data_IF_025164108279
#
_entry.id   IF_025164108279
#
_cell.length_a   1.000
_cell.length_b   1.000
_cell.length_c   1.000
_cell.angle_alpha   90.00
_cell.angle_beta   90.00
_cell.angle_gamma   90.00
#
_symmetry.space_group_name_H-M   'P 1'
#
loop_
_entity.id
_entity.type
_entity.pdbx_description
1 polymer ?
#
# COMPACT_ATOMS: atom_id res chain seq x y z
N UNK A 1 23.21 16.00 20.22
CA UNK A 1 21.85 15.44 19.84
C UNK A 1 21.91 16.71 18.45
N UNK A 2 21.04 16.03 16.95
CA UNK A 2 21.16 16.71 16.46
C UNK A 2 19.39 16.71 15.89
N UNK A 3 18.90 17.95 15.77
CA UNK A 3 17.52 17.75 14.90
C UNK A 3 16.94 18.96 14.06
N UNK A 4 16.36 18.32 13.29
CA UNK A 4 15.62 19.10 11.75
C UNK A 4 14.17 19.50 12.26
N UNK A 5 14.25 20.97 12.40
CA UNK A 5 12.91 21.94 12.56
C UNK A 5 12.81 22.28 11.46
N UNK A 6 11.58 22.74 11.02
CA UNK A 6 10.99 23.52 9.36
C UNK A 6 10.14 24.78 10.28
N UNK A 7 11.05 25.73 9.76
CA UNK A 7 10.80 27.21 9.88
C UNK A 7 10.02 27.96 9.31
N UNK A 8 8.76 28.60 9.91
CA UNK A 8 7.82 29.03 8.72
C UNK A 8 7.85 30.58 8.99
N UNK A 9 8.07 31.20 8.01
CA UNK A 9 7.73 32.77 8.11
C UNK A 9 8.79 33.65 7.76
N UNK A 10 9.93 32.91 7.42
CA UNK A 10 11.76 33.19 6.49
C UNK A 10 11.52 33.52 5.28
N UNK A 11 11.17 34.66 4.87
CA UNK A 11 11.13 35.02 3.43
C UNK A 11 12.40 35.88 2.81
N UNK A 12 13.44 36.03 3.60
CA UNK A 12 14.88 36.75 2.93
C UNK A 12 15.83 35.88 4.22
N UNK A 13 17.35 36.52 3.48
CA UNK A 13 18.37 36.13 3.96
C UNK A 13 18.86 36.43 5.95
N UNK A 14 17.66 37.79 5.93
CA UNK A 14 17.93 38.53 6.99
C UNK A 14 17.10 37.87 7.90
N UNK A 15 15.94 36.98 7.68
CA UNK A 15 14.86 36.47 8.46
C UNK A 15 15.82 35.58 9.03
N UNK A 16 16.50 34.52 7.81
CA UNK A 16 16.88 33.43 8.35
C UNK A 16 18.50 33.65 9.44
N UNK A 17 18.91 34.77 9.08
CA UNK A 17 20.06 34.98 10.03
C UNK A 17 19.58 35.82 11.71
N UNK A 18 18.35 36.39 11.64
CA UNK A 18 17.87 36.12 12.91
C UNK A 18 17.34 35.17 13.19
N UNK A 19 16.36 34.14 12.84
CA UNK A 19 16.28 32.88 13.00
C UNK A 19 17.36 31.90 13.55
N UNK A 20 18.20 32.09 12.93
CA UNK A 20 20.36 31.65 13.72
C UNK A 20 20.47 31.75 14.79
N UNK A 21 20.17 33.51 14.78
CA UNK A 21 21.00 34.04 15.94
C UNK A 21 20.01 33.57 17.51
N UNK A 22 18.67 34.00 17.38
CA UNK A 22 17.74 33.91 18.65
C UNK A 22 17.72 32.35 18.84
N UNK A 23 18.05 30.78 17.71
CA UNK A 23 18.10 30.04 18.09
C UNK A 23 19.44 29.75 19.08
N UNK A 24 20.14 30.10 18.16
CA UNK A 24 21.48 30.02 18.88
C UNK A 24 22.02 30.25 20.54
N UNK A 25 21.08 31.50 20.87
CA UNK A 25 20.45 31.86 22.22
C UNK A 25 20.00 31.11 23.33
N UNK A 26 19.58 30.34 22.75
CA UNK A 26 18.74 29.15 23.65
C UNK A 26 19.61 27.97 24.42
N UNK A 27 19.71 28.29 25.91
CA UNK A 27 19.89 27.51 26.57
C UNK A 27 19.81 26.02 26.25
N UNK A 28 21.18 25.33 26.25
CA UNK A 28 21.50 23.90 25.80
C UNK A 28 21.80 23.42 24.27
N UNK A 29 21.75 25.02 23.30
CA UNK A 29 21.82 24.69 21.94
C UNK A 29 23.86 24.91 22.01
N UNK A 30 24.29 24.05 20.75
CA UNK A 30 25.73 24.13 20.91
C UNK A 30 25.90 24.44 19.19
N UNK A 31 24.99 24.17 18.43
CA UNK A 31 24.84 25.11 17.10
C UNK A 31 23.56 24.64 16.04
N UNK A 32 23.50 26.04 15.20
CA UNK A 32 22.35 26.41 14.74
C UNK A 32 22.66 26.47 13.23
N UNK A 33 21.81 25.85 12.32
CA UNK A 33 22.29 26.03 10.11
C UNK A 33 21.07 25.70 9.90
N UNK A 34 20.71 27.08 9.34
CA UNK A 34 19.59 27.44 8.64
C UNK A 34 19.48 27.60 7.34
N UNK A 35 18.91 27.00 6.73
CA UNK A 35 18.76 26.97 5.16
C UNK A 35 17.28 27.38 4.91
N UNK A 36 17.81 28.77 4.28
CA UNK A 36 16.73 29.27 3.48
C UNK A 36 15.75 28.58 2.26
N UNK A 37 16.51 27.96 2.07
CA UNK A 37 15.87 27.49 0.53
C UNK A 37 15.10 26.40 0.76
N UNK A 38 15.22 25.28 1.83
CA UNK A 38 14.95 24.35 2.27
C UNK A 38 13.61 24.71 3.24
N UNK A 39 14.00 26.01 3.96
CA UNK A 39 12.97 26.69 4.87
C UNK A 39 13.40 25.84 6.16
N UNK A 40 14.38 25.19 6.66
CA UNK A 40 14.92 24.58 7.78
C UNK A 40 15.71 24.52 8.67
N UNK A 41 16.00 24.14 10.42
CA UNK A 41 17.17 24.71 10.79
C UNK A 41 17.14 23.59 11.58
N UNK A 42 18.73 23.10 11.51
CA UNK A 42 19.63 21.76 12.06
C UNK A 42 20.22 22.46 13.27
N UNK A 43 19.58 21.99 14.33
CA UNK A 43 20.04 22.30 15.68
C UNK A 43 20.59 20.84 16.28
N UNK A 44 21.69 21.52 16.53
CA UNK A 44 22.71 20.56 17.68
C UNK A 44 22.75 21.21 19.21
N UNK A 45 22.18 20.57 19.75
CA UNK A 45 21.64 20.43 21.20
C UNK A 45 22.86 19.83 21.98
N UNK A 46 23.26 20.04 23.68
CA UNK A 46 23.99 19.40 24.18
C UNK A 46 23.29 18.50 25.18
N UNK A 47 21.75 19.32 25.69
CA UNK A 47 20.67 18.16 26.29
C UNK A 47 19.18 18.36 25.53
N UNK A 48 18.40 17.81 25.81
CA UNK A 48 17.10 17.80 25.04
C UNK A 48 16.20 18.98 25.50
N UNK A 49 16.12 20.34 24.89
CA UNK A 49 15.25 21.34 24.90
C UNK A 49 13.53 21.03 23.75
N UNK A 50 12.64 21.40 25.27
CA UNK A 50 11.64 21.47 24.40
C UNK A 50 11.09 22.16 23.74
N UNK A 51 9.71 22.03 22.52
CA UNK A 51 9.67 22.82 21.20
C UNK A 51 9.65 24.02 21.72
N UNK A 52 8.58 23.93 22.83
CA UNK A 52 7.91 25.31 23.46
C UNK A 52 9.16 26.31 23.70
N UNK A 53 10.26 26.13 24.02
CA UNK A 53 11.31 26.83 24.37
C UNK A 53 11.94 27.83 23.07
N UNK A 54 12.11 26.69 21.86
CA UNK A 54 12.51 27.14 20.57
C UNK A 54 11.30 28.61 20.18
N UNK A 55 9.98 27.60 20.26
CA UNK A 55 8.92 28.81 19.82
C UNK A 55 8.87 30.30 20.47
N UNK A 56 8.97 30.23 21.85
CA UNK A 56 9.32 31.30 22.95
C UNK A 56 10.45 32.37 22.91
N UNK A 57 11.36 31.64 22.04
CA UNK A 57 12.52 32.24 21.50
C UNK A 57 12.63 33.27 20.42
N UNK A 58 11.52 32.67 19.61
CA UNK A 58 11.24 33.53 18.34
C UNK A 58 10.13 34.10 18.81
N UNK A 59 9.36 35.75 17.92
CA UNK A 59 8.89 36.38 17.65
C UNK A 59 7.59 35.41 17.16
N UNK A 60 6.17 36.11 17.48
CA UNK A 60 5.07 35.21 16.64
C UNK A 60 4.88 35.61 15.30
N UNK A 61 6.11 36.50 14.44
CA UNK A 61 6.16 36.15 13.09
C UNK A 61 6.56 34.88 12.97
N UNK A 62 6.82 34.20 13.50
CA UNK A 62 8.07 32.58 13.45
C UNK A 62 7.48 31.97 13.72
N UNK A 63 6.83 30.77 12.90
CA UNK A 63 6.72 29.13 13.69
C UNK A 63 7.66 27.95 13.54
N UNK A 64 7.74 27.62 14.29
CA UNK A 64 8.56 26.52 14.62
C UNK A 64 8.19 24.85 14.99
N UNK A 65 8.50 23.99 14.00
CA UNK A 65 7.78 22.58 14.09
C UNK A 65 8.54 21.72 14.18
N UNK A 66 8.98 20.62 14.63
CA UNK A 66 9.87 19.22 14.34
C UNK A 66 9.81 18.78 13.25
N UNK A 67 10.08 18.72 12.17
CA UNK A 67 10.85 18.12 11.17
C UNK A 67 11.10 16.57 11.47
N UNK A 68 10.28 16.14 11.53
CA UNK A 68 10.56 14.44 12.21
C UNK A 68 11.26 14.28 11.91
N UNK A 69 12.93 14.54 12.11
CA UNK A 69 13.91 13.46 11.92
C UNK A 69 13.46 11.86 12.65
N UNK A 70 13.72 10.84 11.66
CA UNK A 70 13.36 9.40 12.44
C UNK A 70 15.02 9.25 13.22
N UNK A 71 14.76 9.99 14.40
CA UNK A 71 15.67 9.22 15.70
C UNK A 71 14.63 8.84 16.83
N UNK A 72 13.15 8.58 16.47
CA UNK A 72 11.62 8.14 16.65
C UNK A 72 11.66 7.10 16.80
N UNK A 73 11.89 6.16 18.54
CA UNK A 73 11.60 5.09 19.10
C UNK A 73 11.56 3.70 18.36
N UNK A 74 12.70 3.41 18.29
CA UNK A 74 13.36 2.11 18.64
C UNK A 74 13.35 1.86 20.55
N UNK A 75 11.87 2.03 20.56
CA UNK A 75 11.41 1.06 21.81
C UNK A 75 10.11 0.82 21.95
N UNK A 76 9.36 0.36 21.51
CA UNK A 76 8.01 -0.14 21.74
C UNK A 76 6.84 0.52 20.65
N UNK A 77 7.03 0.51 19.39
CA UNK A 77 6.48 0.59 18.58
C UNK A 77 6.16 -1.01 18.03
N UNK A 78 5.72 -1.71 17.96
CA UNK A 78 5.49 -3.22 17.52
C UNK A 78 5.25 -3.06 15.90
N UNK A 79 6.33 -3.85 15.26
CA UNK A 79 6.14 -3.77 13.76
C UNK A 79 4.93 -4.38 14.11
N UNK A 80 3.40 -3.68 13.69
CA UNK A 80 2.21 -4.78 13.66
C UNK A 80 2.84 -6.12 12.43
N UNK A 81 2.94 -7.11 13.16
CA UNK A 81 2.74 -8.29 12.58
C UNK A 81 1.99 -8.30 11.43
N UNK A 82 3.12 -8.78 9.98
CA UNK A 82 2.18 -9.26 9.01
C UNK A 82 1.03 -9.55 9.29
N UNK A 83 1.02 -10.82 10.05
CA UNK A 83 -0.32 -11.30 10.12
C UNK A 83 -1.58 -10.81 10.57
N UNK A 84 -1.40 -9.83 11.31
CA UNK A 84 -2.44 -8.73 11.90
C UNK A 84 -2.70 -8.03 10.60
N UNK A 85 -2.06 -7.58 9.53
CA UNK A 85 -2.39 -7.22 8.65
C UNK A 85 -2.93 -7.86 7.61
N UNK A 86 -2.77 -9.21 7.77
CA UNK A 86 -3.44 -9.89 6.39
C UNK A 86 -4.69 -10.43 7.27
N UNK A 87 -5.10 -10.17 8.20
CA UNK A 87 -5.83 -10.43 8.80
C UNK A 87 -7.33 -10.51 7.73
N UNK A 88 -7.60 -9.01 7.40
CA UNK A 88 -9.19 -9.32 6.94
C UNK A 88 -8.77 -10.16 5.04
N UNK A 89 -7.76 -10.26 5.16
CA UNK A 89 -7.76 -11.22 3.62
C UNK A 89 -7.70 -12.82 3.72
N UNK A 90 -7.36 -12.93 5.33
CA UNK A 90 -7.87 -14.22 5.72
C UNK A 90 -9.28 -14.67 6.33
N UNK A 91 -9.97 -13.37 6.65
CA UNK A 91 -11.38 -13.38 6.82
C UNK A 91 -11.92 -13.86 5.32
N UNK A 92 -11.57 -12.90 4.34
CA UNK A 92 -12.29 -12.97 3.03
C UNK A 92 -12.69 -14.39 2.58
N UNK A 93 -10.85 -15.19 2.97
CA UNK A 93 -11.05 -16.03 2.40
C UNK A 93 -11.54 -17.56 3.00
N UNK A 94 -11.82 -17.37 4.29
CA UNK A 94 -12.48 -18.23 5.22
C UNK A 94 -14.18 -17.94 4.67
N UNK A 95 -14.39 -16.86 4.53
CA UNK A 95 -16.02 -16.52 4.16
C UNK A 95 -16.06 -17.41 2.77
N UNK A 96 -15.03 -16.93 2.03
CA UNK A 96 -15.36 -17.58 0.53
C UNK A 96 -15.27 -19.24 0.42
N UNK A 97 -14.53 -19.61 1.35
CA UNK A 97 -14.09 -21.08 1.45
C UNK A 97 -15.34 -22.01 2.20
N UNK A 98 -15.99 -21.01 2.94
CA UNK A 98 -17.61 -21.50 3.68
C UNK A 98 -18.71 -21.67 2.67
N UNK A 99 -18.59 -20.45 1.95
CA UNK A 99 -19.99 -20.17 1.05
C UNK A 99 -19.37 -21.18 0.02
N UNK A 100 -18.66 -21.45 -0.80
CA UNK A 100 -18.23 -22.17 -2.13
C UNK A 100 -18.70 -23.52 -1.21
N UNK A 101 -18.45 -24.21 0.11
CA UNK A 101 -18.27 -25.72 0.85
C UNK A 101 -20.32 -25.49 0.96
N UNK A 102 -20.52 -24.56 1.68
CA UNK A 102 -22.15 -24.72 2.24
C UNK A 102 -22.88 -24.80 0.52
N UNK A 103 -22.58 -24.58 -0.59
CA UNK A 103 -23.02 -24.11 -2.15
C UNK A 103 -23.53 -25.73 -2.11
N UNK A 104 -22.28 -26.29 -2.29
CA UNK A 104 -21.99 -27.88 -2.44
C UNK A 104 -22.32 -29.09 -1.37
N UNK A 105 -23.24 -29.01 -0.38
CA UNK A 105 -22.92 -29.47 0.77
C UNK A 105 -23.50 -30.98 0.36
N UNK A 106 -25.04 -30.40 -0.20
CA UNK A 106 -25.57 -31.79 -1.01
C UNK A 106 -25.14 -32.57 -2.04
N UNK A 107 -24.58 -32.43 -2.71
CA UNK A 107 -24.23 -32.64 -3.93
C UNK A 107 -22.56 -32.49 -4.15
N UNK A 108 -21.70 -33.34 -3.06
CA UNK A 108 -20.57 -32.97 -2.83
C UNK A 108 -19.60 -33.17 -4.46
N UNK A 109 -19.28 -31.82 -4.77
CA UNK A 109 -18.46 -31.86 -6.19
C UNK A 109 -17.57 -31.06 -6.27
N UNK A 110 -16.03 -31.44 -6.14
CA UNK A 110 -15.08 -30.54 -5.74
C UNK A 110 -14.70 -29.48 -6.96
N UNK A 111 -15.39 -29.79 -8.36
CA UNK A 111 -15.28 -28.87 -9.59
C UNK A 111 -16.12 -28.14 -9.52
N UNK A 112 -17.41 -28.29 -8.95
CA UNK A 112 -18.66 -27.04 -8.79
C UNK A 112 -18.14 -26.38 -7.76
N UNK A 113 -17.73 -26.72 -6.21
CA UNK A 113 -17.02 -25.85 -5.19
C UNK A 113 -15.83 -25.10 -5.68
N UNK A 114 -15.25 -25.53 -6.54
CA UNK A 114 -13.45 -25.03 -7.34
C UNK A 114 -14.51 -23.81 -8.13
N UNK A 115 -15.44 -23.93 -9.10
CA UNK A 115 -15.68 -22.58 -9.49
C UNK A 115 -16.62 -21.65 -8.88
N UNK A 116 -17.24 -22.28 -8.13
CA UNK A 116 -17.92 -21.34 -6.90
C UNK A 116 -16.86 -20.54 -6.53
N UNK A 117 -15.62 -21.17 -5.56
CA UNK A 117 -14.75 -20.64 -5.31
C UNK A 117 -14.25 -19.50 -5.98
N UNK A 118 -13.71 -19.90 -6.87
CA UNK A 118 -13.11 -18.82 -8.11
C UNK A 118 -14.21 -17.64 -8.56
N UNK A 119 -15.42 -17.87 -9.02
CA UNK A 119 -16.67 -17.11 -9.06
C UNK A 119 -16.68 -16.05 -7.71
N UNK A 120 -16.86 -16.70 -6.97
CA UNK A 120 -17.01 -15.52 -5.56
C UNK A 120 -15.82 -14.60 -5.21
N UNK A 121 -14.84 -15.32 -5.31
CA UNK A 121 -13.18 -15.16 -5.01
C UNK A 121 -13.11 -13.89 -6.21
N UNK A 122 -13.65 -13.49 -7.81
CA UNK A 122 -13.44 -12.81 -8.61
C UNK A 122 -14.56 -11.56 -8.19
N UNK A 123 -15.84 -12.08 -7.94
CA UNK A 123 -16.45 -10.71 -7.50
C UNK A 123 -16.47 -10.28 -6.20
N UNK A 124 -16.16 -10.99 -5.30
CA UNK A 124 -15.55 -10.14 -4.14
C UNK A 124 -14.47 -8.96 -4.06
N UNK A 125 -13.18 -9.89 -5.05
CA UNK A 125 -12.22 -9.21 -5.36
C UNK A 125 -11.96 -7.65 -6.61
N UNK A 126 -12.94 -7.96 -7.12
CA UNK A 126 -13.29 -6.82 -8.08
C UNK A 126 -13.95 -6.02 -7.94
N UNK A 127 -15.04 -6.45 -6.78
CA UNK A 127 -15.66 -5.00 -5.47
C UNK A 127 -14.86 -4.17 -5.02
N UNK A 128 -13.58 -5.02 -4.43
CA UNK A 128 -12.39 -4.23 -3.76
C UNK A 128 -11.82 -3.02 -4.63
N UNK A 129 -11.61 -3.83 -5.80
CA UNK A 129 -11.08 -2.39 -6.83
C UNK A 129 -12.20 -1.58 -7.20
N UNK A 130 -13.65 -1.86 -7.20
CA UNK A 130 -14.28 -0.95 -7.78
C UNK A 130 -14.19 -0.02 -6.56
N UNK A 131 -14.41 -0.25 -5.13
CA UNK A 131 -13.97 1.00 -4.31
C UNK A 131 -13.23 2.20 -4.36
N UNK A 132 -11.92 1.79 -5.37
CA UNK A 132 -10.88 2.86 -5.62
C UNK A 132 -11.18 2.92 -6.79
N UNK A 133 -11.69 2.55 -8.07
CA UNK A 133 -11.51 3.21 -9.25
C UNK A 133 -10.62 3.66 -9.79
N UNK A 134 -10.39 4.81 -9.23
CA UNK A 134 -9.42 5.96 -9.87
C UNK A 134 -7.67 5.42 -9.47
N UNK A 135 -7.50 5.29 -8.24
CA UNK A 135 -6.66 4.61 -7.76
C UNK A 135 -5.55 3.32 -7.76
N UNK A 136 -6.57 2.34 -7.94
CA UNK A 136 -6.64 1.16 -8.69
C UNK A 136 -5.52 1.21 -9.80
N UNK A 137 -5.80 1.86 -11.19
CA UNK A 137 -5.44 1.42 -12.34
C UNK A 137 -3.62 2.13 -12.12
N UNK A 138 -3.22 3.19 -11.28
CA UNK A 138 -2.12 3.26 -10.80
C UNK A 138 -1.28 2.66 -10.19
N UNK A 139 -1.85 1.88 -9.07
CA UNK A 139 -1.25 0.86 -8.25
C UNK A 139 -1.00 -0.17 -8.99
N UNK A 140 -2.12 -0.78 -9.80
CA UNK A 140 -2.29 -1.74 -10.30
C UNK A 140 -0.72 -1.67 -11.49
N UNK A 141 -0.67 -0.53 -12.22
CA UNK A 141 0.76 -0.80 -13.51
C UNK A 141 2.09 -0.61 -12.52
N UNK A 142 2.06 -0.80 -11.28
CA UNK A 142 3.28 -0.75 -10.18
C UNK A 142 3.64 -2.34 -10.84
N UNK A 143 3.07 -3.15 -11.02
CA UNK A 143 3.44 -4.71 -11.07
C UNK A 143 3.40 -5.59 -11.87
N UNK A 144 1.86 -5.04 -12.92
CA UNK A 144 1.23 -6.13 -13.80
C UNK A 144 1.90 -5.23 -14.74
N UNK A 145 2.33 -6.58 -15.68
CA UNK A 145 3.43 -5.81 -17.10
C UNK A 145 2.46 -5.25 -18.27
N UNK A 146 1.20 -5.68 -18.11
CA UNK A 146 0.08 -5.59 -19.18
C UNK A 146 -0.28 -3.85 -18.97
N UNK A 147 -0.64 -4.05 -17.51
CA UNK A 147 -1.21 -2.89 -16.98
C UNK A 147 -0.07 -1.64 -17.48
N UNK A 148 0.96 -1.65 -17.10
CA UNK A 148 2.04 -1.12 -17.05
C UNK A 148 2.63 -0.19 -18.73
N UNK A 149 2.12 -1.14 -19.39
CA UNK A 149 2.56 -1.04 -21.20
C UNK A 149 0.71 -0.28 -21.41
N UNK A 150 -0.06 -0.56 -21.39
CA UNK A 150 -1.53 -0.24 -21.47
C UNK A 150 -2.45 0.16 -20.20
N UNK A 151 -2.13 1.72 -20.58
CA UNK A 151 -3.23 2.05 -18.58
C UNK A 151 -4.56 1.98 -18.49
N UNK A 152 -5.18 1.79 -19.94
CA UNK A 152 -6.87 1.53 -20.25
C UNK A 152 -6.67 0.06 -19.99
N UNK A 153 -6.19 -0.72 -19.43
CA UNK A 153 -6.18 -2.08 -19.38
C UNK A 153 -6.53 -2.27 -17.67
N UNK A 154 -6.02 -0.90 -16.72
CA UNK A 154 -5.75 -1.19 -15.51
C UNK A 154 -7.10 -0.45 -15.48
N UNK A 155 -7.95 0.30 -15.87
CA UNK A 155 -9.42 0.41 -15.75
C UNK A 155 -10.47 -0.57 -16.59
N UNK A 156 -10.03 -1.33 -17.20
CA UNK A 156 -11.28 -2.32 -17.34
C UNK A 156 -10.81 -3.71 -16.56
N UNK A 157 -10.00 -3.75 -15.77
CA UNK A 157 -9.69 -5.23 -15.01
C UNK A 157 -10.45 -5.48 -14.14
N UNK A 158 -10.87 -4.83 -13.11
CA UNK A 158 -12.09 -4.69 -12.04
C UNK A 158 -13.01 -5.34 -12.92
N UNK A 159 -13.69 -5.03 -14.35
CA UNK A 159 -14.56 -5.46 -14.60
C UNK A 159 -14.57 -6.77 -15.67
N UNK A 160 -13.20 -6.94 -15.88
CA UNK A 160 -12.77 -8.42 -16.48
C UNK A 160 -13.17 -9.43 -15.36
N UNK A 161 -12.81 -9.20 -14.35
CA UNK A 161 -12.79 -9.64 -13.06
C UNK A 161 -13.84 -10.19 -12.75
N UNK A 162 -14.81 -9.29 -12.63
CA UNK A 162 -16.49 -9.46 -12.36
C UNK A 162 -17.25 -9.86 -13.49
N UNK A 163 -16.72 -9.71 -14.94
CA UNK A 163 -17.37 -11.01 -15.46
C UNK A 163 -17.11 -12.06 -15.55
N UNK A 164 -15.64 -12.51 -15.74
CA UNK A 164 -15.10 -13.95 -14.93
C UNK A 164 -15.51 -14.41 -14.19
N UNK A 165 -15.95 -13.60 -13.07
CA UNK A 165 -16.92 -13.76 -11.73
C UNK A 165 -18.36 -15.10 -11.99
N UNK A 166 -18.87 -13.91 -12.80
CA UNK A 166 -20.22 -14.13 -13.36
C UNK A 166 -20.43 -15.19 -14.28
N UNK A 167 -18.97 -15.60 -14.83
CA UNK A 167 -19.20 -16.37 -15.82
C UNK A 167 -18.89 -17.94 -15.17
N UNK A 168 -17.72 -18.13 -14.03
CA UNK A 168 -18.17 -19.20 -13.29
C UNK A 168 -19.21 -19.44 -12.47
N UNK A 169 -19.80 -18.49 -12.04
CA UNK A 169 -20.94 -18.61 -10.89
C UNK A 169 -22.18 -19.29 -11.69
N UNK A 170 -22.02 -18.50 -13.24
CA UNK A 170 -23.56 -19.17 -14.17
C UNK A 170 -22.73 -20.08 -14.93
N UNK A 171 -21.61 -20.71 -14.44
CA UNK A 171 -21.71 -21.72 -15.26
C UNK A 171 -21.61 -21.47 -17.27
N UNK A 172 -21.50 -20.71 -17.11
CA UNK A 172 -21.47 -20.00 -18.52
C UNK A 172 -19.77 -19.83 -19.48
N UNK A 173 -19.56 -20.28 -20.51
CA UNK A 173 -18.13 -20.80 -21.21
C UNK A 173 -17.08 -20.72 -20.05
N UNK A 174 -17.30 -21.89 -19.53
CA UNK A 174 -16.42 -22.61 -18.56
C UNK A 174 -15.03 -22.36 -19.20
N UNK A 175 -14.40 -23.02 -19.92
CA UNK A 175 -13.44 -23.19 -20.35
C UNK A 175 -12.82 -22.20 -21.43
N UNK A 176 -13.46 -21.05 -21.77
CA UNK A 176 -13.22 -19.59 -22.07
C UNK A 176 -12.76 -18.85 -21.12
N UNK A 177 -13.76 -18.81 -19.98
CA UNK A 177 -13.33 -18.45 -18.45
C UNK A 177 -12.04 -18.70 -17.93
N UNK A 178 -12.08 -20.10 -18.10
CA UNK A 178 -10.86 -20.56 -17.98
C UNK A 178 -9.15 -20.27 -17.96
N UNK A 179 -9.36 -20.31 -19.50
CA UNK A 179 -8.40 -20.28 -20.55
C UNK A 179 -7.78 -18.45 -19.89
N UNK A 180 -8.84 -17.82 -20.12
CA UNK A 180 -8.67 -16.13 -19.59
C UNK A 180 -8.28 -15.62 -18.22
N UNK A 181 -8.98 -16.95 -17.40
CA UNK A 181 -8.12 -16.22 -15.83
C UNK A 181 -6.38 -17.02 -16.34
N UNK A 182 -6.38 -18.37 -16.86
CA UNK A 182 -4.93 -18.59 -16.64
C UNK A 182 -3.79 -17.66 -17.70
N UNK A 183 -4.40 -16.72 -18.62
CA UNK A 183 -3.82 -15.90 -19.16
C UNK A 183 -3.44 -14.65 -18.65
N UNK A 184 -4.74 -13.72 -17.89
CA UNK A 184 -4.38 -12.90 -17.37
C UNK A 184 -3.66 -13.00 -16.30
N UNK A 185 -3.89 -14.08 -15.35
CA UNK A 185 -3.40 -14.31 -13.81
C UNK A 185 -1.84 -14.85 -14.37
N UNK A 186 -1.49 -15.43 -15.69
CA UNK A 186 -0.19 -15.55 -15.61
C UNK A 186 0.71 -14.84 -15.82
N UNK A 187 0.03 -13.88 -16.50
CA UNK A 187 0.74 -12.01 -17.14
C UNK A 187 1.17 -11.71 -15.63
N UNK A 188 0.12 -11.21 -14.75
CA UNK A 188 0.46 -10.46 -13.04
C UNK A 188 1.14 -11.77 -12.56
N UNK A 189 0.84 -12.78 -12.39
CA UNK A 189 1.76 -13.52 -11.61
C UNK A 189 3.50 -13.28 -11.82
N UNK A 190 3.81 -13.28 -13.08
CA UNK A 190 5.15 -13.20 -13.78
C UNK A 190 5.33 -11.83 -13.28
N UNK A 191 4.91 -10.28 -13.39
CA UNK A 191 5.09 -9.16 -13.02
C UNK A 191 5.40 -9.20 -11.49
N UNK A 192 4.37 -10.04 -10.79
CA UNK A 192 4.51 -9.42 -9.15
C UNK A 192 5.86 -10.48 -8.94
N UNK A 193 6.07 -11.77 -9.30
CA UNK A 193 7.25 -12.62 -8.97
C UNK A 193 8.33 -11.92 -9.06
N UNK A 194 8.68 -11.55 -10.03
CA UNK A 194 10.10 -10.22 -10.90
C UNK A 194 10.07 -8.77 -9.67
N UNK A 195 8.85 -8.58 -9.69
CA UNK A 195 9.02 -7.40 -8.45
C UNK A 195 9.12 -8.18 -6.86
N UNK A 196 8.79 -8.47 -6.65
CA UNK A 196 9.37 -9.89 -5.80
C UNK A 196 10.51 -10.30 -5.35
N UNK A 197 11.20 -10.60 -6.70
CA UNK A 197 12.70 -10.67 -6.77
C UNK A 197 13.32 -10.06 -6.73
N UNK A 198 13.15 -8.46 -7.32
CA UNK A 198 13.86 -7.62 -7.54
C UNK A 198 14.35 -6.81 -6.02
N UNK A 199 13.69 -7.34 -4.87
CA UNK A 199 13.59 -6.25 -3.96
C UNK A 199 13.56 -5.61 -3.21
N UNK A 200 13.22 -4.71 -4.36
CA UNK A 200 12.77 -2.69 -4.88
C UNK A 200 11.81 -2.75 -3.63
N UNK A 201 12.51 -2.64 -2.54
CA UNK A 201 11.12 -1.67 -2.15
C UNK A 201 10.63 0.07 -2.43
N UNK A 202 9.69 0.11 -3.50
CA UNK A 202 9.36 0.99 -3.64
C UNK A 202 8.15 1.46 -2.71
N UNK A 203 8.62 2.27 -1.68
CA UNK A 203 7.59 3.11 -1.34
C UNK A 203 7.52 4.44 -2.30
N UNK A 204 5.73 4.50 -2.61
CA UNK A 204 4.98 5.55 -2.53
C UNK A 204 3.95 5.52 -3.35
N UNK A 205 2.70 6.00 -2.43
CA UNK A 205 1.90 7.02 -2.42
C UNK A 205 0.50 6.80 -4.12
N UNK A 206 -0.25 5.98 -3.45
CA UNK A 206 -1.42 5.96 -4.46
C UNK A 206 -2.82 5.48 -3.67
N UNK A 207 -3.00 4.88 -3.29
CA UNK A 207 -3.89 4.43 -1.31
C UNK A 207 -3.51 4.39 -0.30
N UNK A 208 -4.26 5.65 0.60
CA UNK A 208 -5.78 5.69 0.16
C UNK A 208 -6.33 4.92 1.72
N UNK A 209 -5.79 5.12 3.13
CA UNK A 209 -7.01 5.47 3.90
C UNK A 209 -7.76 4.13 4.58
N UNK A 210 -7.80 3.23 3.57
CA UNK A 210 -9.01 2.14 3.91
C UNK A 210 -7.84 0.85 4.19
N UNK A 211 -7.06 0.10 3.90
CA UNK A 211 -6.55 -0.96 4.68
C UNK A 211 -5.24 -1.04 4.26
N UNK A 212 -3.69 -0.64 4.96
CA UNK A 212 -2.21 -0.70 4.53
C UNK A 212 -2.36 -2.30 4.89
N UNK A 213 -1.89 -3.14 3.39
CA UNK A 213 -1.63 -4.47 3.05
C UNK A 213 -0.48 -4.70 2.40
N UNK A 214 0.58 -5.33 2.71
CA UNK A 214 1.41 -5.26 1.89
C UNK A 214 1.21 -6.25 0.52
N UNK A 215 0.64 -5.71 -0.21
CA UNK A 215 -1.00 -6.14 -1.69
C UNK A 215 0.63 -7.06 -1.89
N UNK A 216 1.75 -7.33 -2.12
CA UNK A 216 2.27 -7.46 -3.22
C UNK A 216 2.30 -9.53 -2.88
N UNK A 217 2.51 -10.05 -1.75
CA UNK A 217 2.54 -10.80 -1.22
C UNK A 217 1.48 -11.50 -1.09
N UNK A 218 0.17 -10.92 -0.23
CA UNK A 218 -0.83 -11.33 -0.95
C UNK A 218 -1.91 -11.79 -1.95
N UNK A 219 -1.83 -10.80 -3.06
CA UNK A 219 -1.99 -10.68 -4.41
C UNK A 219 -0.88 -12.32 -4.90
N UNK A 220 0.55 -12.40 -4.82
CA UNK A 220 0.81 -13.56 -5.53
C UNK A 220 0.24 -14.78 -4.80
N UNK A 221 -0.08 -14.95 -3.39
CA UNK A 221 -1.04 -16.26 -3.35
C UNK A 221 -2.40 -16.36 -3.58
N UNK A 222 -2.69 -15.22 -3.89
CA UNK A 222 -4.31 -15.16 -4.42
C UNK A 222 -4.22 -15.82 -5.57
N UNK A 223 -3.57 -15.24 -6.93
CA UNK A 223 -3.15 -15.39 -7.53
C UNK A 223 -2.74 -16.90 -8.29
N UNK A 224 -1.44 -17.19 -7.36
CA UNK A 224 -1.19 -18.62 -7.57
C UNK A 224 -2.44 -19.95 -7.18
N UNK A 225 -3.32 -19.56 -6.24
CA UNK A 225 -3.92 -20.64 -6.10
C UNK A 225 -5.38 -20.42 -6.75
N UNK A 226 -5.47 -19.57 -7.63
CA UNK A 226 -5.94 -19.56 -8.58
C UNK A 226 -5.74 -20.22 -10.17
N UNK A 227 -4.32 -19.96 -10.47
CA UNK A 227 -3.69 -20.74 -11.38
C UNK A 227 -3.82 -22.04 -10.85
N UNK A 228 -3.55 -22.42 -9.78
CA UNK A 228 -3.66 -23.68 -9.80
C UNK A 228 -4.83 -24.04 -9.96
N UNK A 229 -5.91 -23.65 -9.32
CA UNK A 229 -7.26 -23.98 -9.51
C UNK A 229 -7.92 -24.12 -11.35
N UNK A 230 -7.35 -23.03 -11.89
CA UNK A 230 -7.98 -23.24 -13.25
C UNK A 230 -6.98 -23.97 -14.22
N UNK A 231 -5.93 -24.53 -13.82
CA UNK A 231 -4.95 -25.21 -14.90
C UNK A 231 -5.49 -26.58 -14.37
N UNK A 232 -6.06 -27.04 -13.03
CA UNK A 232 -6.75 -28.42 -12.61
C UNK A 232 -7.82 -28.42 -13.38
N UNK A 233 -8.97 -27.10 -13.34
CA UNK A 233 -9.62 -27.56 -14.12
C UNK A 233 -9.73 -27.27 -15.63
N UNK A 234 -8.67 -27.07 -16.46
CA UNK A 234 -8.51 -27.69 -17.50
C UNK A 234 -7.94 -28.94 -18.07
N UNK A 235 -7.65 -29.50 -17.09
CA UNK A 235 -6.84 -31.10 -17.10
C UNK A 235 -8.35 -31.93 -16.46
N UNK A 236 -9.02 -31.95 -15.72
CA UNK A 236 -10.10 -32.57 -15.63
C UNK A 236 -11.22 -32.64 -16.44
#
# INVERSE_FOLDING_TARGET
MEHTYTVTGMTCQGCASSVMEKLSKVDGVREVNVDLEQGEAKITMKNHVPLQKFQSALSEKYGIEEKGNHVMEMLHGQEKSKWVQLRPLFLIFAYLFSAAFLLNFKDWSISEAMLDFMGLFYVVFSFFKFLDLKGFPESFGMYDPLAKVLPIYGWVYPFMELGLGILFLMRIQIQFALIVTVVILGITTLGVTKTLLDKKSIRCACLGTALNLPMTEATFIENAIMLVMAVWMLMI
#
